data_IF_484148210029
#
_entry.id   IF_484148210029
#
_cell.length_a   1.000
_cell.length_b   1.000
_cell.length_c   1.000
_cell.angle_alpha   90.00
_cell.angle_beta   90.00
_cell.angle_gamma   90.00
#
_symmetry.space_group_name_H-M   'P 1'
#
loop_
_entity.id
_entity.type
_entity.pdbx_description
1 polymer ?
#
# COMPACT_ATOMS: atom_id res chain seq x y z
N UNK A 1 41.39 49.47 32.33
CA UNK A 1 40.30 49.70 31.66
C UNK A 1 40.07 49.24 30.21
N UNK A 2 40.81 49.82 29.40
CA UNK A 2 40.86 49.24 28.15
C UNK A 2 40.79 47.45 27.41
N UNK A 3 41.30 46.91 28.55
CA UNK A 3 41.12 45.08 28.75
C UNK A 3 39.81 44.27 28.88
N UNK A 4 39.23 45.27 29.77
CA UNK A 4 37.74 44.82 30.18
C UNK A 4 36.63 44.38 29.18
N UNK A 5 36.65 46.34 28.58
CA UNK A 5 35.50 46.27 27.18
C UNK A 5 35.78 45.06 26.26
N UNK A 6 36.80 44.91 25.66
CA UNK A 6 37.36 43.77 24.49
C UNK A 6 36.42 42.13 25.12
N UNK A 7 36.84 42.23 26.45
CA UNK A 7 36.05 40.36 26.82
C UNK A 7 34.38 40.82 26.93
N UNK A 8 33.72 41.39 27.09
CA UNK A 8 32.71 42.14 27.17
C UNK A 8 31.99 42.16 25.23
N UNK A 9 32.56 42.60 24.79
CA UNK A 9 32.74 42.88 23.14
C UNK A 9 32.21 40.96 22.76
N UNK A 10 33.46 40.46 22.82
CA UNK A 10 33.68 39.33 22.56
C UNK A 10 32.62 37.91 22.75
N UNK A 11 32.25 37.88 24.02
CA UNK A 11 30.70 37.34 24.92
C UNK A 11 29.58 37.91 24.20
N UNK A 12 29.28 39.20 24.12
CA UNK A 12 28.39 39.75 23.38
C UNK A 12 27.92 39.10 22.20
N UNK A 13 29.27 39.10 21.15
CA UNK A 13 29.32 38.55 20.02
C UNK A 13 28.99 37.21 20.03
N UNK A 14 29.62 36.02 20.90
CA UNK A 14 29.28 34.65 20.89
C UNK A 14 27.73 34.44 21.07
N UNK A 15 27.19 35.18 21.96
CA UNK A 15 25.82 34.96 22.62
C UNK A 15 24.73 35.40 21.07
N UNK A 16 25.16 36.79 20.62
CA UNK A 16 24.02 36.72 18.91
C UNK A 16 24.42 35.52 18.32
N UNK A 17 25.72 35.13 17.87
CA UNK A 17 25.54 34.16 17.36
C UNK A 17 25.00 32.78 17.23
N UNK A 18 24.88 32.65 18.85
CA UNK A 18 23.87 31.35 19.10
C UNK A 18 22.73 32.03 19.16
N UNK A 19 22.02 33.21 18.94
CA UNK A 19 20.58 33.05 19.03
C UNK A 19 20.25 33.66 17.55
N UNK A 20 21.41 33.70 16.92
CA UNK A 20 20.70 33.77 15.22
C UNK A 20 21.05 32.10 15.28
N UNK A 21 21.43 31.13 15.43
CA UNK A 21 21.50 29.95 15.06
C UNK A 21 20.62 29.18 15.46
N UNK A 22 20.03 29.49 16.62
CA UNK A 22 18.33 29.07 17.25
C UNK A 22 17.39 29.99 16.55
N UNK A 23 17.56 30.69 16.24
CA UNK A 23 16.34 31.65 15.43
C UNK A 23 16.52 30.49 13.84
N UNK A 24 17.54 30.59 13.54
CA UNK A 24 17.25 30.07 12.22
C UNK A 24 17.15 28.23 12.09
N UNK A 25 16.85 27.62 13.19
CA UNK A 25 17.22 26.45 13.73
C UNK A 25 15.23 26.71 14.18
N UNK A 26 14.92 27.18 14.86
CA UNK A 26 13.42 27.69 14.68
C UNK A 26 12.79 27.47 13.39
N UNK A 27 13.30 28.52 13.04
CA UNK A 27 13.05 29.08 11.68
C UNK A 27 12.49 27.60 10.14
N UNK A 28 13.56 26.91 10.12
CA UNK A 28 13.28 25.62 9.86
C UNK A 28 12.44 24.27 9.69
N UNK A 29 12.53 24.74 11.44
CA UNK A 29 11.80 23.64 11.89
C UNK A 29 9.66 23.78 11.45
N UNK A 30 9.50 25.17 11.32
CA UNK A 30 8.42 25.90 10.99
C UNK A 30 7.87 25.48 9.46
N UNK A 31 8.85 25.61 8.79
CA UNK A 31 8.65 25.26 7.50
C UNK A 31 8.36 23.95 7.19
N UNK A 32 9.48 23.08 7.77
CA UNK A 32 8.65 21.35 7.79
C UNK A 32 7.73 20.83 8.03
N UNK A 33 7.07 22.32 8.97
CA UNK A 33 5.63 21.44 9.90
C UNK A 33 4.52 21.94 9.08
N UNK A 34 4.59 23.44 8.40
CA UNK A 34 3.83 23.78 7.74
C UNK A 34 3.43 22.64 6.08
N UNK A 35 5.06 22.23 5.98
CA UNK A 35 5.19 21.28 4.35
C UNK A 35 4.41 20.04 5.05
N UNK A 36 4.36 19.29 5.91
CA UNK A 36 3.82 18.17 6.62
C UNK A 36 2.49 18.45 6.66
N UNK A 37 1.90 19.72 7.47
CA UNK A 37 0.11 19.79 7.24
C UNK A 37 0.12 20.03 5.82
N UNK A 38 0.37 20.67 5.48
CA UNK A 38 0.17 20.85 3.80
C UNK A 38 -0.06 19.92 2.85
N UNK A 39 0.65 18.74 3.26
CA UNK A 39 0.81 17.44 2.74
C UNK A 39 -0.58 16.67 3.41
N UNK A 40 -0.59 16.25 4.74
CA UNK A 40 -1.82 16.05 5.34
C UNK A 40 -3.49 16.67 4.80
N UNK A 41 -3.19 17.83 4.73
CA UNK A 41 -4.35 18.88 4.39
C UNK A 41 -4.76 18.45 2.95
N UNK A 42 -3.96 17.95 1.58
CA UNK A 42 -3.78 17.71 0.53
C UNK A 42 -4.14 16.27 0.51
N UNK A 43 -4.13 15.20 1.40
CA UNK A 43 -4.55 13.87 1.70
C UNK A 43 -5.43 13.81 2.28
N UNK A 44 -6.20 14.66 3.11
CA UNK A 44 -7.54 15.04 3.57
C UNK A 44 -8.36 15.42 2.29
N UNK A 45 -7.92 16.40 1.45
CA UNK A 45 -9.22 16.92 0.38
C UNK A 45 -9.20 15.63 -0.29
N UNK A 46 -8.83 15.09 -1.04
CA UNK A 46 -8.99 13.70 -1.20
C UNK A 46 -10.09 12.63 -1.15
N UNK A 47 -10.06 12.79 0.10
CA UNK A 47 -11.31 11.93 0.71
C UNK A 47 -12.83 12.47 0.46
N UNK A 48 -13.06 13.66 0.23
CA UNK A 48 -14.04 14.51 0.09
C UNK A 48 -15.17 14.42 -1.16
N UNK A 49 -14.93 14.20 -2.17
CA UNK A 49 -15.29 13.24 -3.22
C UNK A 49 -15.50 12.22 -3.81
N UNK A 50 -15.89 11.30 -3.36
CA UNK A 50 -15.88 9.61 -3.42
C UNK A 50 -16.98 9.49 -2.29
N UNK A 51 -18.36 9.52 -2.93
CA UNK A 51 -19.22 8.31 -1.93
C UNK A 51 -18.16 7.03 -1.29
N UNK A 52 -18.27 6.37 -0.27
CA UNK A 52 -18.15 5.52 0.09
C UNK A 52 -17.57 4.24 -0.70
N UNK A 53 -16.50 4.49 -1.14
CA UNK A 53 -16.26 3.83 -2.39
C UNK A 53 -16.16 2.36 -1.15
N UNK A 54 -15.94 1.61 -1.66
CA UNK A 54 -15.72 0.22 -0.88
C UNK A 54 -14.08 -0.17 -0.66
N UNK A 55 -14.14 -0.42 0.31
CA UNK A 55 -12.74 -0.31 0.53
C UNK A 55 -12.23 -1.54 -0.29
N UNK A 56 -12.57 -2.15 -0.94
CA UNK A 56 -12.18 -3.11 -1.68
C UNK A 56 -12.65 -2.90 -3.04
N UNK A 57 -11.55 -3.30 -3.96
CA UNK A 57 -11.60 -3.09 -5.69
C UNK A 57 -11.58 -4.22 -6.48
N UNK A 58 -12.16 -4.43 -7.52
CA UNK A 58 -11.52 -5.60 -8.17
C UNK A 58 -10.21 -5.53 -9.34
N UNK A 59 -9.80 -6.99 -8.45
CA UNK A 59 -8.25 -6.78 -9.10
C UNK A 59 -7.78 -6.67 -10.53
N UNK A 60 -9.12 -7.54 -11.55
CA UNK A 60 -9.15 -7.17 -12.75
C UNK A 60 -10.37 -6.87 -13.50
N UNK A 61 -10.44 -6.62 -14.50
CA UNK A 61 -11.89 -6.46 -15.50
C UNK A 61 -12.31 -7.93 -15.64
N UNK A 62 -11.65 -9.39 -15.90
CA UNK A 62 -11.65 -9.60 -16.10
C UNK A 62 -12.83 -11.42 -15.56
N UNK A 63 -13.48 -12.22 -15.99
CA UNK A 63 -14.91 -12.80 -15.69
C UNK A 63 -14.21 -13.91 -14.37
N UNK A 64 -15.25 -14.62 -13.27
CA UNK A 64 -14.71 -15.40 -12.63
C UNK A 64 -14.83 -16.79 -13.44
N UNK A 65 -13.54 -17.70 -13.38
CA UNK A 65 -13.38 -18.76 -13.79
C UNK A 65 -13.23 -20.30 -13.19
N UNK A 66 -13.23 -19.93 -12.11
CA UNK A 66 -12.83 -20.67 -10.60
C UNK A 66 -13.38 -20.21 -9.59
N UNK A 67 -14.65 -20.78 -9.16
CA UNK A 67 -15.11 -19.94 -7.84
C UNK A 67 -14.70 -20.06 -6.63
N UNK A 68 -14.50 -19.70 -5.58
CA UNK A 68 -13.62 -19.98 -4.30
C UNK A 68 -14.44 -21.52 -3.68
N UNK A 69 -14.09 -22.42 -3.00
CA UNK A 69 -14.92 -23.43 -2.73
C UNK A 69 -15.36 -24.31 -3.93
N UNK A 70 -14.93 -24.05 -5.00
CA UNK A 70 -15.59 -25.13 -6.36
C UNK A 70 -14.79 -26.29 -5.94
N UNK A 71 -15.53 -27.45 -6.21
CA UNK A 71 -15.25 -29.21 -6.01
C UNK A 71 -15.02 -29.30 -7.41
N UNK A 72 -13.69 -29.58 -7.42
CA UNK A 72 -12.86 -30.38 -8.21
C UNK A 72 -12.00 -31.75 -8.03
N UNK A 73 -12.10 -33.07 -8.96
CA UNK A 73 -11.12 -34.16 -8.61
C UNK A 73 -9.96 -34.01 -8.57
N UNK A 74 -9.35 -33.92 -7.74
CA UNK A 74 -7.28 -34.22 -8.43
C UNK A 74 -6.96 -35.55 -8.04
N UNK A 75 -6.94 -36.52 -8.81
CA UNK A 75 -5.96 -37.54 -8.40
C UNK A 75 -7.20 -38.78 -7.87
N UNK A 76 -8.57 -38.73 -7.92
CA UNK A 76 -9.50 -39.21 -7.69
C UNK A 76 -9.86 -38.61 -5.88
N UNK A 77 -9.56 -37.78 -5.63
CA UNK A 77 -9.57 -37.11 -3.94
C UNK A 77 -10.43 -35.75 -4.61
N UNK A 78 -11.19 -36.00 -4.01
CA UNK A 78 -11.98 -34.51 -4.27
C UNK A 78 -11.00 -33.41 -3.31
N UNK A 79 -11.17 -31.96 -3.82
CA UNK A 79 -10.32 -30.63 -3.62
C UNK A 79 -11.28 -29.63 -3.41
N UNK A 80 -10.94 -28.38 -3.12
CA UNK A 80 -11.74 -27.28 -3.22
C UNK A 80 -11.06 -26.04 -3.06
N UNK A 81 -11.19 -25.08 -4.20
CA UNK A 81 -10.71 -24.59 -4.87
C UNK A 81 -10.14 -23.50 -3.28
N UNK A 82 -8.89 -22.82 -2.76
CA UNK A 82 -9.13 -22.59 -1.61
C UNK A 82 -8.91 -20.53 -2.27
N UNK A 83 -8.80 -20.55 -3.48
CA UNK A 83 -8.67 -18.84 -4.56
C UNK A 83 -10.13 -18.88 -5.45
N UNK A 84 -9.91 -17.48 -5.66
CA UNK A 84 -10.79 -17.46 -7.07
C UNK A 84 -9.60 -17.08 -8.24
N UNK A 85 -10.07 -17.62 -9.41
CA UNK A 85 -9.39 -17.62 -10.60
C UNK A 85 -10.02 -16.78 -11.60
N UNK A 86 -9.42 -16.01 -12.08
CA UNK A 86 -10.01 -14.72 -12.89
C UNK A 86 -9.63 -14.75 -14.27
N UNK A 87 -10.27 -14.81 -14.86
CA UNK A 87 -9.54 -14.47 -16.33
C UNK A 87 -9.21 -13.22 -16.46
N UNK A 88 -7.68 -13.07 -17.14
CA UNK A 88 -6.59 -11.85 -16.73
C UNK A 88 -6.01 -11.95 -18.59
N UNK A 89 -6.27 -11.01 -19.39
CA UNK A 89 -5.60 -10.93 -20.60
C UNK A 89 -4.07 -10.76 -20.52
N UNK A 90 -3.03 -11.80 -21.05
CA UNK A 90 -1.63 -11.36 -20.87
C UNK A 90 -1.75 -9.76 -21.19
N UNK A 91 -0.50 -9.15 -20.00
CA UNK A 91 0.02 -7.98 -19.80
C UNK A 91 -1.38 -6.68 -19.63
N UNK A 92 -2.43 -7.38 -19.19
CA UNK A 92 -3.59 -6.42 -18.15
C UNK A 92 -2.83 -6.34 -16.90
N UNK A 93 -3.34 -5.41 -16.12
CA UNK A 93 -3.34 -4.85 -14.54
C UNK A 93 -3.76 -5.49 -13.83
N UNK A 94 -3.03 -6.28 -12.89
CA UNK A 94 -3.09 -7.07 -11.28
C UNK A 94 -3.13 -5.69 -10.49
N UNK A 95 -4.57 -5.47 -9.63
CA UNK A 95 -4.69 -4.32 -8.79
C UNK A 95 -4.61 -5.38 -8.11
N UNK A 96 -4.27 -4.38 -6.37
CA UNK A 96 -4.53 -4.33 -5.07
C UNK A 96 -6.33 -4.02 -5.12
N UNK A 97 -6.85 -5.83 -3.62
CA UNK A 97 -8.20 -5.42 -3.85
C UNK A 97 -8.47 -5.02 -2.43
N UNK A 98 -7.22 -4.49 -1.52
CA UNK A 98 -7.36 -4.11 -0.32
C UNK A 98 -6.50 -2.48 0.31
N UNK A 99 -6.39 -1.54 0.66
CA UNK A 99 -5.51 -0.65 1.34
C UNK A 99 -4.16 -2.10 1.91
N UNK A 100 -3.17 -2.17 1.85
CA UNK A 100 -2.20 -2.90 2.66
C UNK A 100 -0.43 -2.62 2.72
N UNK A 101 -0.07 -3.71 3.32
CA UNK A 101 1.50 -3.57 2.86
C UNK A 101 1.95 -4.86 2.19
N UNK A 102 2.78 -4.87 1.22
CA UNK A 102 3.30 -6.11 0.68
C UNK A 102 4.59 -6.93 1.38
N UNK A 103 3.95 -7.62 1.93
CA UNK A 103 4.97 -8.57 2.68
C UNK A 103 5.59 -9.61 1.57
N UNK A 104 5.52 -9.57 0.53
CA UNK A 104 6.75 -10.54 -0.68
C UNK A 104 6.23 -10.85 -2.11
N UNK A 105 6.92 -9.92 -2.72
CA UNK A 105 7.02 -10.48 -3.85
C UNK A 105 8.16 -10.48 -4.73
N UNK A 106 7.49 -12.22 -5.43
CA UNK A 106 8.43 -12.50 -5.99
C UNK A 106 8.03 -13.74 -6.87
N UNK A 107 8.61 -14.56 -7.88
CA UNK A 107 8.31 -15.66 -8.39
C UNK A 107 6.70 -15.68 -8.94
N UNK A 108 6.50 -14.29 -9.34
CA UNK A 108 4.98 -14.19 -10.44
C UNK A 108 3.99 -14.27 -9.14
N UNK A 109 4.54 -13.84 -7.67
CA UNK A 109 2.90 -13.74 -7.04
C UNK A 109 3.54 -12.53 -6.28
N UNK A 110 2.43 -12.35 -5.39
CA UNK A 110 2.68 -10.74 -4.40
C UNK A 110 1.61 -11.16 -3.47
N UNK A 111 2.16 -10.45 -2.32
CA UNK A 111 1.36 -11.28 -0.86
C UNK A 111 1.92 -9.77 -0.11
N UNK A 112 0.43 -9.28 0.37
CA UNK A 112 -0.23 -8.52 0.80
C UNK A 112 -0.78 -9.16 2.22
N UNK A 113 -0.36 -8.07 3.27
CA UNK A 113 -1.01 -7.92 4.64
C UNK A 113 -1.77 -6.64 4.26
N UNK A 114 -3.25 -7.13 4.11
CA UNK A 114 -4.23 -5.95 4.37
C UNK A 114 -4.85 -5.16 5.72
N UNK A 115 -5.11 -4.11 5.92
CA UNK A 115 -4.99 -3.01 6.72
C UNK A 115 -6.27 -3.32 7.80
N UNK A 116 -7.24 -4.14 6.54
CA UNK A 116 -8.11 -5.01 7.98
C UNK A 116 -7.88 -6.40 8.39
N UNK A 117 -6.79 -6.59 8.75
CA UNK A 117 -5.97 -7.74 9.20
C UNK A 117 -6.23 -9.16 8.22
N UNK A 118 -7.02 -8.91 7.65
CA UNK A 118 -6.55 -9.99 5.94
C UNK A 118 -5.36 -10.12 5.75
N UNK A 119 -4.79 -11.10 4.64
CA UNK A 119 -4.33 -11.40 4.04
C UNK A 119 -4.49 -12.15 2.60
N UNK A 120 -4.05 -11.32 1.84
CA UNK A 120 -4.19 -11.68 0.28
C UNK A 120 -2.99 -12.14 -0.66
N UNK A 121 -2.98 -13.21 -1.34
CA UNK A 121 -1.98 -13.77 -2.54
C UNK A 121 -2.52 -13.58 -3.86
N UNK A 122 -1.88 -13.17 -4.64
CA UNK A 122 -2.13 -12.79 -6.29
C UNK A 122 -0.84 -13.28 -6.78
N UNK A 123 -1.45 -14.64 -7.71
CA UNK A 123 -0.78 -15.55 -8.35
C UNK A 123 -0.80 -15.61 -9.66
N UNK A 124 -0.06 -15.69 -10.97
CA UNK A 124 -0.04 -15.57 -12.52
C UNK A 124 0.40 -14.72 -13.16
N UNK A 125 1.15 -13.55 -12.13
CA UNK A 125 1.58 -12.58 -12.48
C UNK A 125 3.32 -12.55 -13.30
N UNK A 126 2.97 -11.58 -14.48
CA UNK A 126 4.58 -11.40 -15.03
C UNK A 126 5.70 -10.74 -14.99
N UNK A 127 4.85 -9.97 -14.43
CA UNK A 127 5.76 -8.45 -14.18
C UNK A 127 5.13 -7.66 -13.12
N UNK A 128 6.03 -8.21 -12.02
CA UNK A 128 6.00 -7.43 -10.65
C UNK A 128 6.21 -6.02 -11.00
N UNK A 129 5.65 -5.03 -10.28
CA UNK A 129 5.44 -3.49 -9.96
C UNK A 129 5.48 -3.53 -8.62
N UNK A 130 5.00 -3.89 -7.63
CA UNK A 130 4.94 -3.80 -6.21
C UNK A 130 6.33 -4.62 -5.97
N UNK A 131 6.99 -3.92 -4.87
CA UNK A 131 8.04 -4.54 -4.12
C UNK A 131 7.87 -4.87 -2.39
N UNK A 132 8.59 -5.72 -2.06
CA UNK A 132 8.07 -5.98 -0.25
C UNK A 132 8.13 -4.40 0.45
N UNK A 133 7.49 -4.38 1.22
CA UNK A 133 7.13 -3.18 2.20
C UNK A 133 7.22 -2.26 1.46
N UNK A 134 6.38 -2.39 0.22
CA UNK A 134 5.37 -1.29 -0.37
C UNK A 134 4.20 -1.03 0.57
N UNK A 135 3.56 0.24 0.42
CA UNK A 135 2.19 0.13 1.41
C UNK A 135 1.67 0.59 -0.17
N UNK A 136 0.32 0.00 -0.13
CA UNK A 136 -0.83 0.28 -1.58
C UNK A 136 -2.43 0.36 -0.84
N UNK A 137 -2.94 1.30 -1.98
CA UNK A 137 -4.22 1.79 -1.72
C UNK A 137 -5.01 0.56 -2.22
N UNK A 138 -6.36 0.54 -2.25
CA UNK A 138 -7.34 -0.44 -3.16
C UNK A 138 -7.18 0.32 -4.45
N UNK A 139 -6.82 -1.13 -5.64
CA UNK A 139 -6.70 -0.78 -7.64
C UNK A 139 -5.50 -0.01 -7.43
N UNK A 140 -4.61 -0.22 -6.33
CA UNK A 140 -3.11 0.20 -7.17
C UNK A 140 -2.79 -0.99 -7.97
N UNK A 141 -1.36 -0.92 -8.45
CA UNK A 141 -1.45 -1.61 -9.31
C UNK A 141 -0.42 -2.59 -8.83
N UNK A 142 -0.37 -4.05 -8.52
CA UNK A 142 0.53 -4.93 -8.03
C UNK A 142 1.97 -5.44 -9.18
N UNK A 143 1.08 -5.64 -10.25
CA UNK A 143 2.00 -6.18 -11.29
C UNK A 143 1.05 -6.24 -12.86
N UNK A 144 1.28 -7.26 -13.75
CA UNK A 144 0.48 -7.39 -14.85
C UNK A 144 0.63 -8.87 -14.89
N UNK A 145 -0.26 -9.46 -15.44
CA UNK A 145 -0.75 -10.70 -15.60
C UNK A 145 0.41 -11.87 -16.75
N UNK A 146 0.39 -12.77 -16.19
CA UNK A 146 0.80 -13.62 -17.58
C UNK A 146 0.55 -13.90 -18.94
N UNK A 147 0.78 -14.92 -19.44
CA UNK A 147 0.40 -15.40 -20.66
C UNK A 147 -0.30 -16.83 -20.47
N UNK A 148 -0.70 -17.29 -19.07
CA UNK A 148 -1.51 -18.42 -18.95
C UNK A 148 -2.55 -17.69 -18.96
N UNK A 149 -3.74 -16.70 -19.29
CA UNK A 149 -5.03 -16.26 -19.52
C UNK A 149 -5.79 -15.99 -18.46
N UNK A 150 -5.20 -16.21 -17.37
CA UNK A 150 -5.81 -16.21 -15.88
C UNK A 150 -4.88 -15.39 -14.32
N UNK A 151 -5.40 -15.21 -13.62
CA UNK A 151 -4.69 -14.52 -12.07
C UNK A 151 -5.47 -15.71 -11.36
N UNK A 152 -4.71 -15.93 -10.06
CA UNK A 152 -5.57 -16.72 -8.87
C UNK A 152 -4.93 -15.48 -7.67
N UNK A 153 -6.36 -15.35 -7.28
CA UNK A 153 -6.48 -14.71 -5.79
C UNK A 153 -7.07 -15.36 -4.60
N UNK A 154 -6.00 -15.84 -3.40
CA UNK A 154 -6.47 -16.26 -2.53
C UNK A 154 -6.79 -15.10 -1.17
N UNK A 155 -7.34 -15.38 -0.77
CA UNK A 155 -8.04 -14.37 1.01
C UNK A 155 -7.49 -15.44 2.06
N UNK A 156 -7.31 -14.55 2.78
CA UNK A 156 -7.43 -15.62 4.44
C UNK A 156 -7.17 -14.43 5.52
N UNK A 157 -8.30 -15.15 6.59
CA UNK A 157 -8.01 -14.06 8.03
C UNK A 157 -7.77 -15.17 9.24
N UNK A 158 -6.94 -15.23 9.87
CA UNK A 158 -6.44 -16.03 11.43
C UNK A 158 -6.38 -17.56 11.01
N UNK A 159 -5.60 -17.71 9.65
CA UNK A 159 -5.37 -18.70 9.09
C UNK A 159 -6.24 -19.97 8.04
N UNK A 160 -7.83 -19.29 8.28
CA UNK A 160 -9.06 -20.25 7.32
C UNK A 160 -8.88 -19.16 5.93
N UNK A 161 -9.22 -19.71 5.18
CA UNK A 161 -9.34 -19.15 3.93
C UNK A 161 -10.95 -18.38 3.75
N UNK A 162 -10.95 -17.24 3.10
CA UNK A 162 -12.61 -17.27 2.83
C UNK A 162 -12.56 -16.55 1.43
N UNK A 163 -13.95 -16.57 0.64
CA UNK A 163 -14.29 -15.81 -0.11
C UNK A 163 -13.95 -14.63 -0.77
N UNK A 164 -12.69 -14.35 -1.81
CA UNK A 164 -12.39 -12.98 -1.66
C UNK A 164 -13.99 -12.00 -2.74
N UNK A 165 -14.62 -12.68 -3.16
CA UNK A 165 -16.17 -12.10 -3.98
C UNK A 165 -16.94 -11.49 -3.27
N UNK A 166 -16.86 -12.06 -2.09
CA UNK A 166 -17.98 -11.29 -0.98
C UNK A 166 -18.11 -9.83 -0.81
N UNK A 167 -16.40 -9.78 -0.72
CA UNK A 167 -15.74 -8.36 0.11
C UNK A 167 -16.30 -7.17 -1.88
N UNK A 168 -16.37 -7.58 -3.50
CA UNK A 168 -16.40 -6.95 -4.20
C UNK A 168 -17.60 -6.80 -4.32
N UNK A 169 -18.99 -7.15 -3.73
CA UNK A 169 -20.07 -7.23 -4.03
C UNK A 169 -20.60 -5.79 -2.92
N UNK A 170 -20.55 -4.89 -3.50
CA UNK A 170 -20.65 -4.08 -2.22
C UNK A 170 -22.63 -3.48 -2.74
N UNK A 171 -23.51 -3.10 -1.80
CA UNK A 171 -24.44 -2.52 -1.86
C UNK A 171 -24.74 -1.36 -2.85
#
# INVERSE_FOLDING_TARGET
MRRMIKKWGESLLAALCVLVILFAALYTRQDDLKRIAAQNAAASQDETLGGAASAWARPVEGAVLIPFGDAHKDNGIWRFSPYVRYEAASGSAVRAMHPGRVVRAENGAVLLRNDDGTESEYRGLHTLQAKEKDSLQAGETLGRAGSEGFIEIALWRDGGYIDPETFLIAP
#
